data_IF_041339043016
#
_entry.id   IF_041339043016
#
_cell.length_a   1.000
_cell.length_b   1.000
_cell.length_c   1.000
_cell.angle_alpha   90.00
_cell.angle_beta   90.00
_cell.angle_gamma   90.00
#
_symmetry.space_group_name_H-M   'P 1'
#
loop_
_entity.id
_entity.type
_entity.pdbx_description
1 polymer ?
#
# COMPACT_ATOMS: atom_id res chain seq x y z
N UNK A 1 -22.80 6.42 -3.29
CA UNK A 1 -22.26 5.60 -4.55
C UNK A 1 -23.29 4.34 -4.93
N UNK A 2 -24.04 3.80 -5.69
CA UNK A 2 -24.72 3.19 -5.70
C UNK A 2 -24.12 2.14 -7.01
N UNK A 3 -23.26 1.08 -6.47
CA UNK A 3 -22.74 0.06 -7.24
C UNK A 3 -23.56 -1.35 -7.37
N UNK A 4 -23.85 -1.87 -8.43
CA UNK A 4 -24.44 -3.07 -9.13
C UNK A 4 -24.14 -4.31 -9.85
N UNK A 5 -24.01 -5.55 -9.46
CA UNK A 5 -23.89 -6.43 -10.31
C UNK A 5 -24.50 -6.13 -11.46
N UNK A 6 -24.31 -6.47 -13.02
CA UNK A 6 -25.07 -6.57 -14.30
C UNK A 6 -24.63 -7.86 -15.09
N UNK A 7 -25.61 -8.38 -15.51
CA UNK A 7 -25.99 -9.58 -16.56
C UNK A 7 -25.82 -8.85 -18.07
N UNK A 8 -24.72 -8.13 -18.04
CA UNK A 8 -24.36 -7.26 -19.60
C UNK A 8 -23.25 -6.52 -19.63
N UNK A 9 -23.69 -5.17 -20.55
CA UNK A 9 -22.64 -4.15 -20.95
C UNK A 9 -22.84 -3.63 -19.08
N UNK A 10 -21.40 -3.12 -18.96
CA UNK A 10 -21.09 -2.74 -18.18
C UNK A 10 -19.95 -1.15 -17.65
N UNK A 11 -20.52 -0.62 -16.84
CA UNK A 11 -19.36 0.64 -17.31
C UNK A 11 -18.54 0.44 -16.29
N UNK A 12 -17.87 -0.23 -15.07
CA UNK A 12 -16.92 -1.13 -14.93
C UNK A 12 -17.03 -2.41 -14.95
N UNK A 13 -15.85 -3.36 -15.75
CA UNK A 13 -15.73 -4.71 -15.71
C UNK A 13 -14.62 -5.24 -15.21
N UNK A 14 -14.48 -5.79 -14.46
CA UNK A 14 -13.77 -6.55 -13.66
C UNK A 14 -12.96 -8.03 -14.58
N UNK A 15 -11.94 -8.10 -14.90
CA UNK A 15 -11.59 -8.64 -15.42
C UNK A 15 -10.66 -10.02 -14.59
N UNK A 16 -10.74 -11.28 -14.39
CA UNK A 16 -9.34 -11.88 -13.97
C UNK A 16 -8.42 -12.60 -14.83
N UNK A 17 -7.37 -12.10 -14.86
CA UNK A 17 -6.35 -12.59 -16.03
C UNK A 17 -5.02 -13.11 -15.55
N UNK A 18 -4.64 -14.24 -15.54
CA UNK A 18 -3.07 -14.95 -15.35
C UNK A 18 -1.77 -13.98 -15.08
N UNK A 19 -1.73 -13.72 -13.85
CA UNK A 19 0.04 -13.19 -13.71
C UNK A 19 1.00 -12.64 -14.35
N UNK A 20 1.21 -13.70 -15.31
CA UNK A 20 2.02 -13.89 -16.05
C UNK A 20 1.52 -13.30 -17.61
N UNK A 21 0.60 -13.27 -17.88
CA UNK A 21 -0.41 -12.12 -19.13
C UNK A 21 -0.58 -10.83 -18.69
N UNK A 22 -1.04 -10.33 -17.38
CA UNK A 22 -0.50 -9.17 -16.85
C UNK A 22 1.55 -8.50 -16.74
N UNK A 23 1.85 -9.43 -16.20
CA UNK A 23 3.32 -8.99 -16.65
C UNK A 23 4.14 -9.06 -18.13
N UNK A 24 3.40 -9.83 -18.98
CA UNK A 24 4.01 -9.80 -20.49
C UNK A 24 3.47 -8.09 -20.34
N UNK A 25 2.36 -7.93 -20.33
CA UNK A 25 1.26 -6.68 -21.00
C UNK A 25 1.86 -5.08 -20.46
N UNK A 26 2.38 -5.03 -19.04
CA UNK A 26 2.35 -4.26 -17.89
C UNK A 26 3.79 -5.10 -16.45
N UNK A 27 4.72 -5.04 -17.12
CA UNK A 27 5.69 -5.36 -16.39
C UNK A 27 5.77 -4.99 -14.62
N UNK A 28 5.55 -3.95 -14.50
CA UNK A 28 5.85 -3.33 -13.18
C UNK A 28 4.62 -3.53 -12.68
N UNK A 29 3.70 -3.78 -12.67
CA UNK A 29 2.11 -3.58 -11.84
C UNK A 29 2.06 -5.49 -11.35
N UNK A 30 0.84 -5.47 -10.47
CA UNK A 30 0.04 -6.52 -10.08
C UNK A 30 -1.00 -6.55 -10.78
N UNK A 31 -1.73 -5.60 -10.78
CA UNK A 31 -3.25 -5.10 -11.34
C UNK A 31 -3.30 -3.76 -12.05
N UNK A 32 -4.17 -3.75 -12.65
CA UNK A 32 -4.47 -2.38 -13.48
C UNK A 32 -5.94 -1.83 -13.99
N UNK A 33 -5.81 -1.08 -14.09
CA UNK A 33 -7.13 -0.01 -14.72
C UNK A 33 -6.96 0.76 -15.61
N UNK A 34 -7.77 0.58 -16.76
CA UNK A 34 -7.59 1.56 -17.70
C UNK A 34 -9.14 1.60 -18.49
N UNK A 35 -8.73 3.11 -19.39
CA UNK A 35 -10.38 3.29 -19.59
C UNK A 35 -10.66 3.27 -21.45
N UNK A 36 -12.03 2.78 -21.51
CA UNK A 36 -12.36 3.22 -23.39
C UNK A 36 -12.34 1.20 -23.29
N UNK A 37 -12.30 0.24 -22.70
CA UNK A 37 -12.12 -0.92 -22.64
C UNK A 37 -13.30 -1.64 -21.76
N UNK A 38 -13.80 -3.02 -22.23
CA UNK A 38 -14.29 -3.68 -21.43
C UNK A 38 -14.07 -4.86 -20.90
N UNK A 39 -12.74 -4.98 -22.14
CA UNK A 39 -12.37 -6.31 -21.36
C UNK A 39 -10.88 -6.76 -21.64
N UNK A 40 -10.52 -8.10 -21.89
CA UNK A 40 -8.78 -8.30 -21.85
C UNK A 40 -8.59 -8.04 -23.25
N UNK A 41 -9.28 -8.48 -24.28
CA UNK A 41 -9.24 -8.61 -25.62
C UNK A 41 -8.84 -7.01 -26.28
N UNK A 42 -9.77 -6.56 -25.24
CA UNK A 42 -10.45 -5.03 -26.28
C UNK A 42 -9.13 -4.40 -26.22
N UNK A 43 -8.31 -4.83 -24.30
CA UNK A 43 -7.17 -4.30 -23.89
C UNK A 43 -5.95 -3.85 -25.10
N UNK A 44 -6.01 -5.42 -25.37
CA UNK A 44 -4.66 -5.99 -26.31
C UNK A 44 -4.69 -5.43 -27.53
N UNK A 45 -6.00 -5.48 -28.08
CA UNK A 45 -6.75 -4.26 -29.63
C UNK A 45 -6.01 -3.16 -29.34
N UNK A 46 -6.70 -2.16 -28.15
CA UNK A 46 -6.32 -0.81 -27.94
C UNK A 46 -4.84 -0.52 -27.43
N UNK A 47 -3.91 -1.18 -27.43
CA UNK A 47 -2.48 -1.36 -26.51
C UNK A 47 -1.89 -0.19 -27.36
N UNK A 48 -1.39 1.14 -27.03
CA UNK A 48 -0.99 2.23 -27.89
C UNK A 48 -1.18 2.99 -28.44
N UNK A 49 -2.94 2.96 -28.41
CA UNK A 49 -3.80 3.69 -28.73
C UNK A 49 -4.43 4.81 -27.95
N UNK A 50 -4.71 6.20 -28.27
CA UNK A 50 -5.16 7.10 -27.66
C UNK A 50 -6.40 6.93 -27.04
N UNK A 51 -7.43 5.61 -27.37
CA UNK A 51 -8.51 4.97 -26.63
C UNK A 51 -8.27 4.43 -25.04
N UNK A 52 -6.68 4.32 -24.52
CA UNK A 52 -6.59 3.84 -23.32
C UNK A 52 -5.93 5.11 -22.74
N UNK A 53 -5.87 6.36 -22.77
CA UNK A 53 -5.16 7.42 -22.51
C UNK A 53 -6.29 8.42 -21.77
N UNK A 54 -6.04 8.13 -20.37
CA UNK A 54 -6.89 8.77 -18.99
C UNK A 54 -6.74 10.56 -19.18
N UNK A 55 -5.47 10.91 -19.65
CA UNK A 55 -5.56 12.55 -19.78
C UNK A 55 -6.87 13.00 -20.75
N UNK A 56 -6.76 12.00 -21.97
CA UNK A 56 -8.18 12.52 -22.82
C UNK A 56 -9.19 11.91 -22.57
N UNK A 57 -9.50 10.85 -21.54
CA UNK A 57 -10.93 11.08 -20.84
C UNK A 57 -11.78 11.81 -20.58
N UNK A 58 -12.77 12.79 -21.62
CA UNK A 58 -13.61 13.55 -21.00
C UNK A 58 -14.69 13.13 -19.83
N UNK A 59 -14.79 11.36 -20.21
CA UNK A 59 -16.36 10.59 -19.16
C UNK A 59 -15.57 9.69 -19.04
N UNK A 60 -16.11 8.50 -18.10
CA UNK A 60 -15.74 7.81 -17.94
C UNK A 60 -16.94 7.10 -18.00
N UNK A 61 -17.13 6.28 -18.99
CA UNK A 61 -18.28 5.19 -19.37
C UNK A 61 -18.20 3.67 -19.65
N UNK A 62 -16.91 3.72 -19.66
CA UNK A 62 -16.61 2.40 -19.88
C UNK A 62 -15.02 2.16 -19.32
N UNK A 63 -14.73 1.58 -18.15
CA UNK A 63 -13.89 0.89 -17.38
C UNK A 63 -13.32 -0.35 -17.55
N UNK A 64 -12.29 -0.95 -17.43
CA UNK A 64 -12.05 -2.14 -17.34
C UNK A 64 -10.47 -2.26 -15.87
N UNK A 65 -10.82 -3.31 -14.94
CA UNK A 65 -10.22 -3.61 -14.30
C UNK A 65 -9.19 -4.95 -14.38
N UNK A 66 -8.00 -5.25 -14.35
CA UNK A 66 -7.25 -6.44 -14.52
C UNK A 66 -6.99 -6.83 -13.28
N UNK A 67 -6.89 -7.95 -12.69
CA UNK A 67 -6.82 -8.31 -11.60
C UNK A 67 -6.01 -9.93 -11.63
N UNK A 68 -4.92 -10.17 -11.14
CA UNK A 68 -4.48 -11.81 -11.16
C UNK A 68 -5.73 -12.83 -10.48
N UNK A 69 -5.51 -13.75 -11.47
CA UNK A 69 -6.59 -14.87 -11.33
C UNK A 69 -5.89 -16.11 -10.54
N UNK A 70 -4.26 -15.92 -10.38
CA UNK A 70 -3.74 -17.51 -9.62
C UNK A 70 -3.09 -15.92 -8.11
N UNK A 71 -2.98 -14.95 -8.20
CA UNK A 71 -2.69 -14.55 -6.57
C UNK A 71 -2.97 -15.12 -5.45
N UNK A 72 -2.93 -14.49 -4.43
CA UNK A 72 -3.31 -15.02 -2.85
C UNK A 72 -4.88 -13.87 -3.03
N UNK A 73 -5.54 -14.62 -2.06
CA UNK A 73 -6.58 -13.76 -1.80
C UNK A 73 -6.57 -12.36 -1.13
N UNK A 74 -5.50 -12.35 -0.56
CA UNK A 74 -5.20 -10.69 -0.13
C UNK A 74 -5.10 -10.32 -0.76
N UNK A 75 -3.95 -10.23 -1.91
CA UNK A 75 -3.85 -9.29 -3.12
C UNK A 75 -4.96 -9.61 -4.20
N UNK A 76 -5.70 -10.09 -4.46
CA UNK A 76 -6.83 -9.92 -5.13
C UNK A 76 -7.68 -9.11 -4.45
N UNK A 77 -7.89 -8.87 -3.14
CA UNK A 77 -9.07 -7.99 -2.00
C UNK A 77 -7.91 -6.42 -2.20
N UNK A 78 -6.72 -6.61 -2.28
CA UNK A 78 -5.94 -5.06 -2.00
C UNK A 78 -6.48 -4.34 -3.68
N UNK A 79 -5.70 -5.46 -4.69
CA UNK A 79 -6.44 -4.78 -5.97
C UNK A 79 -6.97 -4.62 -6.62
N UNK A 80 -8.68 -5.09 -5.64
CA UNK A 80 -9.65 -5.05 -6.02
C UNK A 80 -10.00 -3.65 -5.62
N UNK A 81 -9.74 -2.76 -4.00
CA UNK A 81 -10.04 -1.70 -3.20
C UNK A 81 -9.18 -0.85 -4.25
N UNK A 82 -7.85 -1.26 -4.73
CA UNK A 82 -6.79 -0.08 -5.46
C UNK A 82 -7.62 0.67 -6.76
N UNK A 83 -7.92 -0.82 -7.52
CA UNK A 83 -8.33 -0.58 -9.02
C UNK A 83 -9.69 0.00 -9.25
N UNK A 84 -10.89 -0.54 -8.05
CA UNK A 84 -12.43 0.35 -8.48
C UNK A 84 -12.22 1.66 -7.48
N UNK A 85 -11.34 1.62 -6.61
CA UNK A 85 -11.08 2.98 -6.11
C UNK A 85 -10.89 4.21 -7.58
N UNK A 86 -9.80 4.03 -7.85
CA UNK A 86 -8.91 4.32 -8.75
C UNK A 86 -10.22 4.64 -10.12
N UNK A 87 -10.70 3.56 -10.65
CA UNK A 87 -11.92 3.10 -11.79
C UNK A 87 -13.10 4.36 -11.71
N UNK A 88 -13.20 4.37 -9.94
CA UNK A 88 -13.98 5.20 -9.89
C UNK A 88 -14.08 6.92 -9.26
N UNK A 89 -13.00 7.08 -8.76
CA UNK A 89 -12.25 8.13 -8.09
C UNK A 89 -10.79 8.55 -8.63
N UNK A 90 -9.89 9.50 -8.08
CA UNK A 90 -8.80 9.77 -8.31
C UNK A 90 -8.00 8.76 -8.62
N UNK A 91 -7.07 9.10 -10.12
CA UNK A 91 -6.34 8.48 -10.12
C UNK A 91 -4.44 8.40 -9.73
N UNK A 92 -4.72 10.18 -8.88
CA UNK A 92 -3.41 10.42 -9.00
C UNK A 92 -2.85 9.79 -7.13
N UNK A 93 -1.52 9.20 -7.12
CA UNK A 93 -0.67 8.78 -5.97
C UNK A 93 -0.18 9.93 -5.36
N UNK A 94 -0.42 10.19 -4.16
CA UNK A 94 -0.13 11.37 -3.31
C UNK A 94 0.29 11.14 -1.91
N UNK A 95 1.79 10.93 -1.83
CA UNK A 95 2.41 10.07 -0.50
C UNK A 95 2.59 11.41 0.55
N UNK A 96 1.51 12.63 0.44
CA UNK A 96 1.07 13.42 1.45
C UNK A 96 0.07 12.95 1.96
N UNK A 97 -0.61 11.95 1.20
CA UNK A 97 -1.82 11.24 2.01
C UNK A 97 -1.97 9.94 2.95
N UNK A 98 -1.07 9.88 4.07
CA UNK A 98 -0.75 8.84 4.93
C UNK A 98 -2.11 8.45 5.11
N UNK A 99 -3.19 8.61 5.02
CA UNK A 99 -4.55 7.58 5.26
C UNK A 99 -5.30 7.71 4.07
N UNK A 100 -4.69 7.24 2.96
CA UNK A 100 -5.32 6.72 1.47
C UNK A 100 -4.44 6.21 0.89
N UNK A 101 -5.64 4.90 0.02
CA UNK A 101 -4.98 3.97 -0.77
C UNK A 101 -4.39 4.59 -2.13
N UNK A 102 -4.49 6.08 -2.00
CA UNK A 102 -4.22 6.98 -3.39
C UNK A 102 -3.24 7.55 -3.07
N UNK A 103 -2.34 6.82 -2.11
CA UNK A 103 -0.92 7.43 -1.44
C UNK A 103 0.15 6.57 -2.01
N UNK A 104 -0.24 5.73 -2.90
CA UNK A 104 0.94 4.76 -3.52
C UNK A 104 2.38 3.95 -2.41
N UNK A 105 2.14 3.81 -1.01
CA UNK A 105 2.73 3.39 -0.18
C UNK A 105 2.62 1.90 0.31
N UNK A 106 1.44 1.33 -0.08
CA UNK A 106 1.05 -0.16 -0.16
C UNK A 106 1.17 0.04 1.49
N UNK A 107 0.66 0.52 2.09
CA UNK A 107 0.18 0.37 3.74
C UNK A 107 -1.36 -0.05 4.00
N UNK A 108 -2.27 1.25 3.21
CA UNK A 108 -3.36 0.75 3.32
C UNK A 108 -3.85 -0.14 2.32
N UNK A 109 -4.31 -1.43 2.86
CA UNK A 109 -5.07 -2.43 1.55
C UNK A 109 -6.43 -2.35 1.54
N UNK A 110 -7.01 -1.47 2.11
CA UNK A 110 -8.14 -0.97 2.01
C UNK A 110 -8.88 0.13 2.31
N UNK A 111 -10.17 0.38 1.60
CA UNK A 111 -10.74 1.50 1.42
C UNK A 111 -10.68 2.41 2.73
N UNK A 112 -9.89 3.70 3.12
CA UNK A 112 -10.40 4.43 4.60
C UNK A 112 -11.41 5.38 4.41
N UNK A 113 -11.36 6.05 5.68
CA UNK A 113 -12.86 6.64 5.80
C UNK A 113 -12.81 8.22 4.55
N UNK A 114 -10.88 8.48 4.41
CA UNK A 114 -10.72 9.78 3.76
C UNK A 114 -11.07 9.06 2.15
N UNK A 115 -10.93 8.21 2.13
CA UNK A 115 -10.93 7.60 0.39
C UNK A 115 -12.63 7.40 0.03
N UNK A 116 -13.52 6.81 1.34
CA UNK A 116 -15.07 6.94 1.09
C UNK A 116 -15.41 8.19 0.94
N UNK A 117 -14.48 9.20 1.59
CA UNK A 117 -15.04 10.71 1.72
C UNK A 117 -14.85 11.10 -0.08
N UNK A 118 -13.81 10.83 -0.37
CA UNK A 118 -13.20 11.32 -1.79
C UNK A 118 -14.21 10.96 -2.51
N UNK A 119 -14.47 9.34 -2.89
CA UNK A 119 -15.07 8.70 -3.93
C UNK A 119 -17.03 9.41 -3.61
N UNK A 120 -17.14 9.28 -2.32
CA UNK A 120 -18.76 9.92 -2.49
C UNK A 120 -18.76 11.73 -2.58
N UNK A 121 -17.53 12.72 -2.83
CA UNK A 121 -17.54 13.77 -3.40
C UNK A 121 -17.82 13.80 -5.06
N UNK A 122 -16.74 12.50 -5.44
CA UNK A 122 -16.23 12.23 -6.84
C UNK A 122 -17.00 11.91 -7.76
N UNK A 123 -18.03 11.07 -7.14
CA UNK A 123 -19.63 10.13 -7.57
C UNK A 123 -20.59 10.66 -7.14
N UNK A 124 -20.54 11.82 -6.85
CA UNK A 124 -21.68 12.76 -6.25
C UNK A 124 -22.21 13.91 -7.69
N UNK A 125 -23.53 14.13 -7.39
CA UNK A 125 -23.98 14.88 -8.35
C UNK A 125 -24.06 16.34 -8.89
N UNK A 126 -23.26 16.65 -7.51
CA UNK A 126 -22.97 18.13 -7.84
C UNK A 126 -21.80 18.23 -8.85
N UNK A 127 -20.76 17.68 -8.21
CA UNK A 127 -19.88 17.22 -9.88
C UNK A 127 -19.95 16.35 -10.79
N UNK A 128 -19.62 16.99 -11.91
CA UNK A 128 -19.74 17.17 -13.55
C UNK A 128 -18.75 16.92 -14.35
N UNK A 129 -18.44 15.44 -15.22
CA UNK A 129 -17.33 15.56 -16.22
C UNK A 129 -17.11 17.07 -16.73
N UNK A 130 -16.60 17.52 -16.70
CA UNK A 130 -16.41 19.12 -17.90
C UNK A 130 -16.55 20.39 -16.92
N UNK A 131 -15.94 20.15 -15.71
CA UNK A 131 -15.88 21.36 -14.74
C UNK A 131 -14.36 21.53 -14.68
N UNK A 132 -14.14 22.82 -14.20
CA UNK A 132 -13.10 23.43 -14.14
C UNK A 132 -12.72 23.53 -12.33
N UNK A 133 -11.32 23.08 -12.49
CA UNK A 133 -10.58 23.22 -11.01
C UNK A 133 -11.56 24.47 -9.92
N UNK A 134 -11.27 25.14 -10.60
CA UNK A 134 -11.96 26.62 -10.07
C UNK A 134 -13.42 26.36 -9.58
N UNK A 135 -14.61 25.41 -10.22
CA UNK A 135 -15.79 25.43 -10.66
C UNK A 135 -16.01 24.11 -9.02
N UNK A 136 -14.69 23.24 -9.19
CA UNK A 136 -15.27 22.43 -8.07
C UNK A 136 -14.43 23.18 -6.63
N UNK A 137 -13.64 23.39 -6.78
CA UNK A 137 -13.14 24.42 -5.63
C UNK A 137 -13.95 25.46 -4.66
N UNK A 138 -14.52 25.60 -5.40
CA UNK A 138 -16.04 26.50 -4.78
C UNK A 138 -17.10 25.64 -4.20
N UNK A 139 -17.63 24.60 -4.71
CA UNK A 139 -18.22 23.36 -4.38
C UNK A 139 -17.82 22.86 -3.51
N UNK A 140 -16.30 22.29 -3.26
CA UNK A 140 -15.58 22.04 -2.22
C UNK A 140 -15.86 21.92 -0.89
N UNK A 141 -16.11 23.48 -0.02
CA UNK A 141 -16.08 23.38 1.27
C UNK A 141 -18.14 23.22 2.30
N UNK A 142 -18.83 23.51 1.36
CA UNK A 142 -20.32 23.26 1.35
C UNK A 142 -20.17 21.98 1.51
N UNK A 143 -20.06 20.64 0.25
CA UNK A 143 -20.03 19.64 0.22
C UNK A 143 -19.15 18.55 1.76
N UNK A 144 -18.01 19.57 1.70
CA UNK A 144 -17.57 18.51 2.68
C UNK A 144 -17.86 18.88 4.38
N UNK A 145 -18.41 20.27 4.56
CA UNK A 145 -19.70 20.34 5.87
C UNK A 145 -20.60 19.71 5.87
N UNK A 146 -21.14 19.66 5.09
CA UNK A 146 -22.63 18.62 4.96
C UNK A 146 -21.79 16.73 5.11
N UNK A 147 -20.67 16.31 4.33
CA UNK A 147 -20.50 15.10 4.35
C UNK A 147 -19.47 15.11 5.61
N UNK A 148 -18.49 15.77 5.96
CA UNK A 148 -18.01 14.87 6.89
C UNK A 148 -17.29 16.40 8.14
N UNK A 149 -19.11 16.90 8.68
CA UNK A 149 -19.17 18.57 9.66
C UNK A 149 -17.71 18.29 10.50
N UNK A 150 -17.69 17.44 11.14
CA UNK A 150 -16.19 17.27 12.22
C UNK A 150 -14.60 17.50 11.75
N UNK A 151 -14.93 17.67 10.37
CA UNK A 151 -13.28 18.41 9.68
C UNK A 151 -13.75 19.74 9.55
N UNK A 152 -14.71 20.53 9.94
CA UNK A 152 -14.62 22.03 10.30
C UNK A 152 -13.79 22.46 11.14
N UNK A 153 -13.36 21.43 12.13
CA UNK A 153 -13.06 22.15 13.86
C UNK A 153 -11.65 21.58 13.57
N UNK A 154 -11.15 20.45 12.49
CA UNK A 154 -9.89 19.56 12.47
C UNK A 154 -8.68 20.97 12.19
N UNK A 155 -7.42 20.64 13.02
CA UNK A 155 -6.10 21.12 12.29
C UNK A 155 -5.98 20.84 11.02
N UNK A 156 -5.33 21.77 10.54
CA UNK A 156 -4.94 21.59 9.10
C UNK A 156 -3.66 20.13 8.86
N UNK A 157 -4.42 18.74 8.57
CA UNK A 157 -4.02 17.79 8.65
C UNK A 157 -1.86 17.79 7.88
N UNK A 158 -2.29 18.33 7.02
CA UNK A 158 -1.51 18.42 5.81
C UNK A 158 -0.62 19.61 5.90
N UNK A 159 0.70 19.73 5.87
CA UNK A 159 1.35 21.07 5.80
C UNK A 159 2.80 20.82 4.79
N UNK A 160 2.49 21.20 3.55
CA UNK A 160 3.52 21.10 2.08
C UNK A 160 3.14 21.08 0.89
N UNK A 161 3.60 21.41 -0.08
CA UNK A 161 3.12 21.63 -1.62
C UNK A 161 3.56 19.93 -2.15
N UNK A 162 3.75 19.22 -3.38
CA UNK A 162 3.70 18.66 -3.76
C UNK A 162 5.20 18.31 -3.52
N UNK A 163 5.28 17.10 -3.86
CA UNK A 163 6.57 16.20 -3.63
C UNK A 163 7.42 16.42 -5.10
N UNK A 164 9.03 16.71 -4.75
CA UNK A 164 9.81 16.83 -6.19
C UNK A 164 9.82 15.59 -6.63
N UNK A 165 9.83 15.68 -8.26
CA UNK A 165 10.12 14.41 -9.36
C UNK A 165 11.25 13.73 -8.68
N UNK A 166 12.25 14.27 -8.21
CA UNK A 166 13.61 13.33 -7.67
C UNK A 166 13.37 13.04 -6.58
N UNK A 167 12.26 13.21 -5.55
CA UNK A 167 12.20 12.18 -4.31
C UNK A 167 11.70 11.32 -4.99
N UNK A 168 10.39 11.48 -5.73
CA UNK A 168 9.39 10.17 -6.20
C UNK A 168 10.40 9.59 -7.25
N UNK A 169 11.13 10.08 -8.06
CA UNK A 169 11.61 8.57 -8.92
C UNK A 169 13.09 8.43 -8.04
N UNK A 170 13.56 8.36 -6.73
CA UNK A 170 14.19 7.79 -5.69
C UNK A 170 13.59 6.70 -4.83
N UNK A 171 12.16 7.40 -4.80
CA UNK A 171 11.63 5.74 -4.00
C UNK A 171 10.74 5.13 -4.97
N UNK A 172 10.27 5.29 -6.04
CA UNK A 172 10.07 4.14 -7.08
C UNK A 172 11.95 3.08 -7.62
N UNK A 173 12.82 3.87 -7.70
CA UNK A 173 13.88 3.08 -7.42
C UNK A 173 14.41 2.24 -6.46
N UNK A 174 14.00 2.34 -5.55
CA UNK A 174 14.41 1.72 -4.05
C UNK A 174 13.18 0.55 -4.16
N UNK A 175 12.13 0.79 -4.23
CA UNK A 175 11.22 -0.23 -4.06
C UNK A 175 11.27 -1.04 -5.14
N UNK A 176 11.15 -1.03 -6.38
CA UNK A 176 11.19 -1.69 -7.57
C UNK A 176 12.50 -3.13 -7.40
N UNK A 177 11.96 -4.53 -6.78
CA UNK A 177 12.74 -5.12 -7.04
C UNK A 177 13.33 -5.72 -8.10
N UNK A 178 13.58 -5.58 -8.92
CA UNK A 178 14.13 -5.61 -10.26
C UNK A 178 15.56 -5.04 -10.71
N UNK A 179 15.25 -3.81 -9.66
CA UNK A 179 16.48 -2.90 -9.08
C UNK A 179 17.56 -4.12 -8.36
N UNK A 180 19.21 -3.63 -8.57
CA UNK A 180 19.56 -4.80 -7.49
C UNK A 180 19.96 -3.95 -6.09
N UNK A 181 19.84 -4.61 -4.81
CA UNK A 181 20.02 -4.68 -3.67
C UNK A 181 20.56 -3.46 -3.48
N UNK A 182 21.47 -3.07 -3.73
CA UNK A 182 23.10 -2.34 -3.68
C UNK A 182 22.44 -0.72 -4.39
N UNK A 183 21.61 -0.84 -5.55
CA UNK A 183 21.32 0.34 -6.14
C UNK A 183 20.03 0.79 -5.20
N UNK A 184 18.88 0.24 -4.95
CA UNK A 184 17.83 0.07 -4.16
C UNK A 184 18.21 0.89 -2.96
N UNK A 185 19.11 0.52 -2.06
CA UNK A 185 19.56 1.16 -0.91
C UNK A 185 20.19 2.54 -1.25
N UNK A 186 20.88 3.01 -2.39
CA UNK A 186 21.27 4.24 -2.88
C UNK A 186 20.40 4.95 -2.89
N UNK A 187 19.49 4.39 -3.37
CA UNK A 187 17.87 5.56 -4.24
C UNK A 187 17.40 5.70 -2.96
N UNK A 188 17.19 4.39 -1.76
CA UNK A 188 16.59 4.75 -0.44
C UNK A 188 17.08 5.70 0.59
N UNK A 189 18.21 5.73 1.06
CA UNK A 189 19.43 6.88 1.01
C UNK A 189 19.34 7.92 0.61
N UNK A 190 18.84 8.34 -0.87
CA UNK A 190 19.17 9.17 -1.34
C UNK A 190 17.56 10.43 -1.53
N UNK A 191 16.63 9.27 -1.20
CA UNK A 191 14.75 9.75 -0.74
C UNK A 191 15.25 10.19 0.76
N UNK A 192 15.80 9.83 1.21
CA UNK A 192 15.85 10.14 3.18
C UNK A 192 16.61 11.51 3.16
N UNK A 193 17.69 11.58 2.02
CA UNK A 193 18.40 12.92 2.15
C UNK A 193 17.88 14.13 1.47
N UNK A 194 16.98 13.85 0.59
CA UNK A 194 15.32 14.69 -0.23
C UNK A 194 14.85 15.00 1.20
N UNK A 195 14.09 13.62 1.12
CA UNK A 195 13.26 14.40 2.49
C UNK A 195 13.28 15.17 3.59
N UNK A 196 14.86 15.02 4.42
CA UNK A 196 15.34 15.98 4.68
C UNK A 196 15.59 17.62 4.82
N UNK A 197 15.89 17.77 3.05
CA UNK A 197 16.26 18.89 2.75
C UNK A 197 14.98 19.57 2.75
N UNK A 198 13.70 19.16 2.28
CA UNK A 198 12.82 19.54 2.13
C UNK A 198 12.17 20.21 3.82
N UNK A 199 12.81 19.33 3.97
CA UNK A 199 11.98 19.60 5.76
C UNK A 199 11.40 19.02 6.39
N UNK A 200 10.58 18.36 5.59
CA UNK A 200 9.06 17.43 5.65
C UNK A 200 8.91 16.67 6.99
N UNK A 201 8.16 16.72 7.86
CA UNK A 201 7.98 16.24 9.49
C UNK A 201 6.77 14.93 9.55
N UNK A 202 6.14 14.58 8.00
CA UNK A 202 4.94 13.79 7.91
C UNK A 202 5.65 12.87 7.49
N UNK A 203 4.28 11.77 6.68
CA UNK A 203 4.33 10.56 5.85
C UNK A 203 5.84 10.30 5.13
N UNK A 204 5.93 11.46 4.58
CA UNK A 204 6.82 11.27 3.26
C UNK A 204 8.67 10.87 3.68
N UNK A 205 8.76 11.80 5.37
CA UNK A 205 9.70 11.88 5.82
C UNK A 205 9.77 10.04 6.55
N UNK A 206 8.53 9.87 7.22
CA UNK A 206 8.31 8.57 7.82
C UNK A 206 8.55 7.12 6.72
N UNK A 207 8.04 7.68 5.76
CA UNK A 207 8.63 6.34 4.39
C UNK A 207 9.75 6.69 4.15
N UNK A 208 10.15 7.35 3.77
CA UNK A 208 11.83 7.38 3.36
C UNK A 208 13.09 7.08 4.49
N UNK A 209 12.24 7.24 6.04
CA UNK A 209 12.99 6.76 7.00
C UNK A 209 12.66 5.05 6.99
N UNK A 210 11.49 4.35 6.88
CA UNK A 210 11.20 3.20 6.78
C UNK A 210 12.20 2.24 5.79
N UNK A 211 11.81 3.20 4.46
CA UNK A 211 12.60 2.04 3.20
C UNK A 211 14.15 1.89 3.55
N UNK A 212 14.51 3.46 4.12
CA UNK A 212 16.21 2.97 4.21
C UNK A 212 15.94 1.73 5.09
N UNK A 213 15.85 2.05 6.50
CA UNK A 213 15.63 1.09 7.74
C UNK A 213 15.83 -0.03 7.14
N UNK A 214 14.62 -0.55 6.39
CA UNK A 214 14.35 -1.87 5.82
C UNK A 214 15.66 -2.03 4.54
N UNK A 215 16.33 -1.63 4.04
CA UNK A 215 17.23 -2.05 3.50
C UNK A 215 18.64 -1.72 4.13
N UNK A 216 18.75 -2.07 4.93
CA UNK A 216 19.61 -1.33 6.02
C UNK A 216 19.89 -3.04 7.22
N UNK A 217 19.04 -3.72 7.76
CA UNK A 217 19.13 -4.62 8.17
C UNK A 217 19.98 -5.51 8.24
N UNK A 218 19.90 -6.04 6.77
CA UNK A 218 21.26 -7.18 6.98
C UNK A 218 22.98 -6.61 6.60
N UNK A 219 23.04 -5.25 6.90
CA UNK A 219 23.85 -4.50 6.22
C UNK A 219 24.55 -3.74 7.78
N UNK A 220 23.12 -2.93 8.40
CA UNK A 220 23.82 -1.70 9.48
C UNK A 220 22.49 -2.04 10.31
N UNK A 221 22.57 -3.35 10.80
CA UNK A 221 21.48 -3.34 12.04
C UNK A 221 21.32 -2.30 13.15
N UNK A 222 22.45 -1.34 13.28
CA UNK A 222 22.17 -0.20 14.27
C UNK A 222 20.84 1.21 13.63
N UNK A 223 22.06 1.21 12.40
CA UNK A 223 21.60 2.21 11.41
C UNK A 223 19.85 2.02 10.88
N UNK A 224 19.90 1.07 10.90
CA UNK A 224 18.44 0.32 10.29
C UNK A 224 17.03 0.39 11.38
N UNK A 225 18.06 -0.32 12.43
CA UNK A 225 17.04 0.50 13.69
C UNK A 225 16.94 1.57 13.89
N UNK A 226 17.86 2.93 14.53
CA UNK A 226 17.93 3.72 14.26
C UNK A 226 16.48 5.01 13.25
N UNK A 227 16.44 4.06 12.13
CA UNK A 227 15.61 4.98 11.17
C UNK A 227 14.75 4.38 11.25
N UNK A 228 14.36 3.36 11.51
CA UNK A 228 12.97 2.93 12.22
C UNK A 228 12.32 3.39 12.88
N UNK A 229 12.56 3.36 13.86
CA UNK A 229 12.52 3.75 15.22
C UNK A 229 12.01 5.12 15.30
N UNK A 230 12.61 6.29 14.22
CA UNK A 230 12.57 7.29 13.64
C UNK A 230 11.12 7.77 12.65
N UNK A 231 11.17 6.59 12.05
CA UNK A 231 9.88 6.57 11.00
C UNK A 231 8.64 6.15 12.07
N UNK A 232 8.87 5.70 12.95
CA UNK A 232 7.67 5.04 14.01
C UNK A 232 7.30 6.31 14.91
N UNK A 233 8.23 6.74 15.30
CA UNK A 233 7.63 8.55 16.30
C UNK A 233 7.07 9.20 15.48
N UNK A 234 7.24 9.30 13.93
CA UNK A 234 6.57 10.46 12.71
C UNK A 234 4.86 9.48 13.01
N UNK A 235 5.07 8.67 12.71
CA UNK A 235 3.66 7.41 12.05
C UNK A 235 2.95 7.43 13.70
N UNK A 236 3.27 7.04 14.77
CA UNK A 236 2.46 7.41 15.90
C UNK A 236 2.16 8.52 16.27
N UNK A 237 2.22 9.83 15.57
CA UNK A 237 1.56 11.11 15.36
C UNK A 237 0.88 11.63 14.38
N UNK A 238 0.72 10.63 13.11
CA UNK A 238 0.17 10.69 12.37
C UNK A 238 -1.60 10.65 12.45
N UNK A 239 -2.71 10.88 12.24
CA UNK A 239 -3.66 10.17 12.37
C UNK A 239 -3.83 9.06 11.29
N UNK A 240 -4.63 7.71 11.53
CA UNK A 240 -4.73 6.88 10.64
C UNK A 240 -3.84 6.34 10.10
N UNK A 241 -2.48 6.18 10.97
CA UNK A 241 -0.93 5.70 10.42
C UNK A 241 -0.48 4.73 11.77
N UNK A 242 -1.65 4.01 12.08
CA UNK A 242 -1.65 2.62 13.27
C UNK A 242 -0.60 1.58 12.50
N UNK A 243 -1.34 1.16 11.02
CA UNK A 243 -0.82 -0.03 10.15
C UNK A 243 0.60 0.77 9.57
N UNK A 244 0.90 1.24 9.36
CA UNK A 244 2.54 2.31 9.17
C UNK A 244 3.42 2.05 10.35
N UNK A 245 2.85 2.89 11.81
CA UNK A 245 3.40 2.05 12.93
C UNK A 245 3.51 0.67 13.05
N UNK A 246 2.94 -0.36 12.54
CA UNK A 246 2.82 -1.80 12.95
C UNK A 246 3.55 -2.59 11.74
N UNK A 247 3.63 -1.79 10.48
CA UNK A 247 4.53 -2.35 9.25
C UNK A 247 6.04 -2.11 10.05
N UNK A 248 6.44 -0.97 10.63
CA UNK A 248 7.56 -0.51 11.39
C UNK A 248 7.69 -1.64 12.15
N UNK A 249 6.78 -1.72 13.04
CA UNK A 249 7.36 -2.61 14.42
C UNK A 249 7.77 -4.12 14.17
N UNK A 250 6.80 -4.87 13.11
CA UNK A 250 6.79 -5.86 12.28
C UNK A 250 8.73 -5.68 12.12
N UNK A 251 9.11 -4.73 11.40
CA UNK A 251 10.84 -4.52 11.13
C UNK A 251 11.49 -4.96 12.33
N UNK A 252 10.75 -4.26 13.40
CA UNK A 252 12.16 -3.85 14.98
C UNK A 252 11.61 -5.32 15.53
N UNK A 253 10.53 -5.94 15.69
CA UNK A 253 10.76 -7.30 16.09
C UNK A 253 11.71 -8.39 15.77
N UNK A 254 11.65 -8.22 14.35
CA UNK A 254 12.18 -8.70 13.66
C UNK A 254 14.12 -8.90 13.88
N UNK A 255 14.10 -7.56 14.02
CA UNK A 255 15.79 -7.48 14.50
C UNK A 255 15.86 -7.52 15.65
N UNK A 256 15.27 -7.60 17.04
CA UNK A 256 14.81 -7.90 17.93
C UNK A 256 15.11 -9.18 18.37
N UNK A 257 14.46 -9.87 17.24
CA UNK A 257 14.34 -11.64 17.52
C UNK A 257 15.86 -12.17 16.93
N UNK A 258 16.00 -11.34 16.21
CA UNK A 258 17.38 -11.73 15.35
C UNK A 258 18.84 -11.53 16.28
N UNK A 259 18.71 -10.45 17.38
CA UNK A 259 19.66 -10.02 18.38
C UNK A 259 19.39 -10.70 19.56
N UNK A 260 18.24 -12.00 19.81
CA UNK A 260 18.22 -12.70 20.75
C UNK A 260 17.60 -11.76 21.97
N UNK A 261 17.15 -10.75 21.68
CA UNK A 261 16.22 -9.78 22.75
C UNK A 261 14.91 -10.36 22.49
N UNK A 262 14.43 -11.64 23.12
CA UNK A 262 13.15 -12.22 22.49
C UNK A 262 11.85 -11.33 23.92
N UNK A 263 12.05 -10.84 24.71
CA UNK A 263 11.30 -10.28 25.36
C UNK A 263 10.60 -9.12 24.66
N UNK A 264 11.83 -8.26 24.15
CA UNK A 264 11.29 -7.14 23.27
C UNK A 264 11.04 -7.00 21.87
N UNK A 265 11.09 -8.59 21.34
CA UNK A 265 10.54 -9.01 20.05
C UNK A 265 9.14 -9.35 20.20
N UNK A 266 8.70 -9.79 21.41
CA UNK A 266 7.43 -10.00 22.12
C UNK A 266 6.62 -9.09 22.52
N UNK A 267 7.10 -7.85 23.16
CA UNK A 267 6.47 -7.01 22.97
C UNK A 267 5.88 -6.10 22.14
N UNK A 268 6.85 -5.88 21.03
CA UNK A 268 6.24 -5.00 19.89
C UNK A 268 5.76 -5.67 19.23
N UNK A 269 5.67 -7.50 19.30
CA UNK A 269 4.31 -8.14 18.28
C UNK A 269 3.56 -8.02 18.77
N UNK A 270 3.34 -8.36 20.47
CA UNK A 270 1.87 -7.90 20.89
C UNK A 270 0.84 -6.32 20.75
N UNK A 271 1.90 -5.31 20.17
CA UNK A 271 1.52 -4.15 19.88
C UNK A 271 0.68 -4.29 18.55
N UNK A 272 1.48 -4.78 17.92
CA UNK A 272 1.48 -4.54 16.35
C UNK A 272 0.14 -5.68 16.29
N UNK A 273 -0.21 -6.73 16.30
CA UNK A 273 -0.68 -7.81 16.15
C UNK A 273 -2.64 -7.40 15.81
N UNK A 274 -2.56 -6.36 17.08
CA UNK A 274 -4.27 -5.85 16.90
C UNK A 274 -4.59 -5.27 16.07
N UNK A 275 -3.50 -4.61 15.71
CA UNK A 275 -3.72 -3.48 14.68
C UNK A 275 -3.53 -3.94 13.47
N UNK A 276 -2.76 -4.92 12.90
CA UNK A 276 -2.59 -5.73 11.85
C UNK A 276 -3.76 -6.41 11.22
N UNK A 277 -4.46 -7.24 12.58
CA UNK A 277 -5.71 -7.86 12.50
C UNK A 277 -7.10 -6.77 11.91
N UNK A 278 -6.87 -5.63 12.78
CA UNK A 278 -8.19 -4.44 12.72
C UNK A 278 -7.90 -3.84 11.19
N UNK A 279 -6.90 -4.01 11.09
CA UNK A 279 -6.49 -3.37 9.24
C UNK A 279 -7.16 -4.61 8.51
N UNK A 280 -7.36 -5.57 8.87
CA UNK A 280 -7.45 -6.94 7.98
C UNK A 280 -6.00 -7.39 7.23
N UNK A 281 -4.78 -6.85 7.74
CA UNK A 281 -3.48 -7.31 6.62
C UNK A 281 -3.36 -8.57 7.25
N UNK A 282 -3.63 -9.88 6.61
CA UNK A 282 -3.37 -11.00 6.92
C UNK A 282 -1.74 -11.73 6.95
N UNK A 283 -1.65 -11.27 5.55
CA UNK A 283 0.27 -11.08 5.67
C UNK A 283 0.73 -10.70 7.05
N UNK A 284 0.40 -9.22 7.05
CA UNK A 284 1.46 -8.55 8.18
C UNK A 284 1.09 -9.31 9.70
N UNK A 285 -0.17 -9.69 9.55
CA UNK A 285 -0.89 -10.33 10.94
C UNK A 285 0.23 -11.74 10.62
N UNK A 286 -0.32 -12.59 10.12
CA UNK A 286 0.74 -14.15 10.31
C UNK A 286 2.34 -13.65 10.44
N UNK A 287 2.65 -13.02 10.08
CA UNK A 287 4.49 -12.52 10.40
C UNK A 287 4.51 -12.15 11.54
N UNK A 288 3.63 -10.86 12.29
CA UNK A 288 3.74 -10.95 13.08
C UNK A 288 4.04 -11.85 14.68
N UNK A 289 2.70 -12.77 14.10
CA UNK A 289 2.70 -13.90 15.09
C UNK A 289 3.56 -14.69 15.09
N UNK A 290 3.98 -15.17 13.87
CA UNK A 290 5.13 -16.12 13.86
C UNK A 290 6.30 -15.32 14.44
N UNK A 291 6.97 -13.66 14.08
CA UNK A 291 8.27 -13.21 15.10
C UNK A 291 7.64 -13.87 16.61
N UNK A 292 6.28 -13.75 17.30
CA UNK A 292 5.84 -14.27 18.46
C UNK A 292 6.41 -15.10 18.56
N UNK A 293 5.78 -16.03 17.82
CA UNK A 293 5.69 -17.66 18.17
C UNK A 293 7.58 -18.34 18.37
N UNK A 294 7.84 -17.81 17.53
CA UNK A 294 9.86 -18.18 17.25
C UNK A 294 10.05 -17.48 18.81
N UNK A 295 10.06 -16.21 19.18
CA UNK A 295 10.42 -15.49 20.20
C UNK A 295 10.33 -16.48 21.48
N UNK A 296 8.89 -16.71 21.54
CA UNK A 296 8.65 -17.96 23.15
C UNK A 296 9.16 -18.75 23.20
N UNK A 297 9.44 -19.92 22.08
CA UNK A 297 10.13 -21.03 21.50
C UNK A 297 11.73 -20.71 21.86
N UNK A 298 12.33 -20.06 21.68
CA UNK A 298 13.50 -19.76 21.99
C UNK A 298 13.71 -19.20 23.26
N UNK A 299 12.29 -18.86 23.50
CA UNK A 299 12.39 -18.60 25.44
C UNK A 299 12.09 -19.62 26.72
N UNK A 300 11.58 -21.09 25.96
CA UNK A 300 11.33 -21.81 26.17
C UNK A 300 9.88 -22.25 26.83
N UNK A 301 9.14 -21.49 25.99
CA UNK A 301 7.62 -21.43 26.18
C UNK A 301 7.07 -22.21 24.95
N UNK A 302 7.31 -23.40 24.46
CA UNK A 302 7.34 -23.98 23.37
C UNK A 302 5.78 -24.29 23.30
N UNK A 303 4.93 -25.15 24.46
CA UNK A 303 3.32 -24.88 24.12
C UNK A 303 2.54 -23.77 23.41
N UNK A 304 3.15 -22.65 24.54
CA UNK A 304 2.24 -21.44 23.53
C UNK A 304 2.98 -21.03 22.39
N UNK A 305 4.15 -21.23 21.50
CA UNK A 305 4.79 -20.69 20.82
C UNK A 305 3.98 -21.91 19.61
N UNK A 306 3.91 -23.62 19.77
CA UNK A 306 3.05 -24.29 19.07
C UNK A 306 1.72 -23.79 18.90
N UNK A 307 0.94 -23.00 20.01
CA UNK A 307 -0.24 -22.92 19.31
C UNK A 307 -0.60 -21.49 18.93
N UNK A 308 0.25 -20.19 18.85
CA UNK A 308 0.40 -19.40 18.45
C UNK A 308 0.90 -19.71 16.27
N UNK A 309 1.69 -20.83 16.36
CA UNK A 309 1.67 -21.07 15.10
C UNK A 309 0.63 -21.60 14.44
N UNK A 310 -0.46 -22.15 15.07
CA UNK A 310 -1.16 -23.20 14.68
C UNK A 310 -2.45 -22.03 14.57
N UNK A 311 -2.70 -20.36 15.38
CA UNK A 311 -3.57 -19.28 14.65
C UNK A 311 -2.91 -18.63 13.70
N UNK A 312 -1.84 -18.82 13.56
CA UNK A 312 -1.28 -18.22 12.38
C UNK A 312 -1.38 -18.40 11.02
N UNK A 313 -2.01 -19.85 10.92
CA UNK A 313 -2.44 -20.55 9.99
C UNK A 313 -3.25 -20.11 8.76
N UNK A 314 -4.05 -19.43 9.24
CA UNK A 314 -5.39 -19.39 8.53
C UNK A 314 -4.61 -17.47 7.76
N UNK A 315 -4.68 -16.68 8.90
CA UNK A 315 -3.68 -15.25 7.93
C UNK A 315 -2.33 -15.70 7.08
N UNK A 316 -1.64 -16.63 7.45
CA UNK A 316 -0.88 -16.97 6.51
C UNK A 316 -0.83 -17.71 4.80
N UNK A 317 -1.97 -18.30 5.29
CA UNK A 317 -3.21 -18.56 3.78
C UNK A 317 -3.38 -17.96 3.48
N UNK A 318 -4.24 -16.82 3.67
CA UNK A 318 -4.99 -15.91 3.13
C UNK A 318 -4.14 -14.25 3.03
N UNK A 319 -2.81 -14.76 3.22
CA UNK A 319 -2.01 -13.46 2.57
C UNK A 319 -0.74 -13.80 2.20
N UNK A 320 -0.43 -14.72 1.99
CA UNK A 320 0.74 -15.56 1.32
C UNK A 320 0.57 -16.60 0.48
N UNK A 321 -0.87 -17.32 0.30
CA UNK A 321 -1.32 -18.49 -0.49
C UNK A 321 -1.01 -20.03 0.11
N UNK A 322 -1.02 -20.98 -0.16
CA UNK A 322 -1.20 -22.36 0.45
C UNK A 322 0.38 -22.63 0.80
N UNK A 323 1.13 -22.57 -0.57
CA UNK A 323 2.79 -23.00 -0.59
C UNK A 323 3.51 -22.63 0.42
N UNK A 324 3.46 -20.94 0.31
CA UNK A 324 4.16 -20.03 0.85
C UNK A 324 4.19 -20.17 2.20
N UNK A 325 2.57 -20.33 2.65
CA UNK A 325 2.08 -20.28 4.02
C UNK A 325 2.84 -21.70 4.22
N UNK A 326 2.74 -22.64 3.74
CA UNK A 326 3.28 -24.01 4.28
C UNK A 326 4.83 -23.47 4.65
N UNK A 327 5.72 -23.13 3.23
CA UNK A 327 6.86 -23.02 4.32
C UNK A 327 7.24 -22.21 5.00
N UNK A 328 6.55 -20.92 5.00
CA UNK A 328 6.56 -19.93 6.51
C UNK A 328 6.49 -20.92 7.95
N UNK A 329 5.18 -21.39 7.46
CA UNK A 329 5.14 -22.33 9.15
C UNK A 329 6.23 -23.36 9.40
N UNK A 330 6.90 -23.53 8.33
CA UNK A 330 7.76 -24.80 8.96
C UNK A 330 9.48 -23.94 9.42
N UNK A 331 9.57 -22.99 8.61
CA UNK A 331 10.87 -22.08 8.61
C UNK A 331 10.87 -21.06 9.40
N UNK A 332 10.84 -20.46 10.33
CA UNK A 332 10.16 -18.84 10.98
C UNK A 332 11.61 -18.45 10.49
N UNK A 333 12.90 -18.79 10.12
CA UNK A 333 14.18 -18.21 9.78
C UNK A 333 14.35 -17.62 8.18
N UNK A 334 12.30 -18.08 7.58
CA UNK A 334 12.20 -17.60 6.17
C UNK A 334 11.66 -16.20 6.48
N UNK A 335 10.74 -15.36 8.10
CA UNK A 335 10.42 -14.68 8.26
C UNK A 335 11.68 -12.96 7.59
N UNK A 336 12.79 -13.53 7.99
CA UNK A 336 13.91 -12.69 7.34
C UNK A 336 14.22 -12.33 5.97
N UNK A 337 13.90 -13.27 5.10
CA UNK A 337 13.83 -13.44 4.10
C UNK A 337 12.31 -13.09 3.31
N UNK A 338 11.23 -13.13 3.98
CA UNK A 338 10.00 -12.79 3.11
C UNK A 338 9.53 -11.35 3.93
N UNK A 339 10.30 -10.94 4.99
CA UNK A 339 10.34 -9.11 4.97
C UNK A 339 10.27 -8.78 3.53
N UNK A 340 10.77 -9.20 2.02
CA UNK A 340 10.75 -9.08 0.99
C UNK A 340 8.64 -9.05 0.30
N UNK A 341 7.86 -9.57 1.04
CA UNK A 341 6.69 -9.56 0.58
C UNK A 341 5.50 -8.77 0.88
N UNK A 342 5.78 -8.25 2.21
CA UNK A 342 4.65 -7.41 2.80
C UNK A 342 4.43 -6.01 2.49
N UNK A 343 5.79 -5.37 0.98
CA UNK A 343 5.44 -4.01 0.95
C UNK A 343 5.60 -4.32 -0.52
N UNK A 344 4.85 -4.25 -1.58
CA UNK A 344 4.66 -4.31 -3.22
C UNK A 344 5.53 -3.36 -3.29
N UNK A 345 6.10 -3.00 -4.73
CA UNK A 345 6.86 -1.69 -5.32
C UNK A 345 5.25 -0.75 -5.40
N UNK A 346 5.59 0.26 -5.26
CA UNK A 346 4.29 1.30 -5.99
C UNK A 346 4.18 1.05 -7.11
N UNK A 347 2.76 0.81 -7.30
CA UNK A 347 2.43 0.19 -8.90
C UNK A 347 2.64 1.78 -9.22
N UNK A 348 3.65 1.78 -10.47
CA UNK A 348 3.71 2.86 -11.37
C UNK A 348 2.47 2.87 -12.55
N UNK A 349 1.53 3.17 -12.41
CA UNK A 349 0.38 3.25 -13.66
C UNK A 349 0.84 4.28 -14.74
N UNK A 350 1.75 4.97 -14.58
CA UNK A 350 1.85 6.10 -15.49
C UNK A 350 3.11 5.94 -16.27
N UNK A 351 2.59 4.91 -17.16
CA UNK A 351 3.16 4.55 -18.73
C UNK A 351 1.86 5.13 -19.18
N UNK A 352 2.13 6.61 -19.64
CA UNK A 352 1.10 7.32 -20.11
C UNK A 352 0.34 8.49 -18.99
N UNK A 353 1.07 9.13 -18.23
CA UNK A 353 -0.14 9.32 -17.11
C UNK A 353 0.53 11.25 -17.23
N UNK A 354 0.89 11.68 -18.10
CA UNK A 354 0.96 13.14 -17.76
C UNK A 354 -0.25 14.01 -16.65
N UNK A 355 0.55 14.93 -15.61
CA UNK A 355 0.03 15.74 -15.00
C UNK A 355 -0.98 16.62 -15.71
N UNK A 356 -2.48 16.96 -15.33
CA UNK A 356 -3.22 18.18 -15.33
C UNK A 356 -3.89 18.16 -14.48
#
# INVERSE_FOLDING_TARGET
MDLHRVNGPAAITISFVPHAQITEAMPEVACFVVPGVSDWAGYLAARGTRQLDWSRLGQRQRIAVFLPSDSTPQEVRDCLHEELAQALGPLNDLYRLPDSILNDDNFHNTLTTFDMLVLRIYTGPELRSGMRRSEVAALLPDLLRQLNPAGESAPPAHSGGPEPQIWHSAISRATDRQNPVAQRRAAAAHALRIARAEGWKDGRLAFSLFLNGRLLVGRNPKAAWDNLLDARKIYARLPDAQIHAAHVDMQLAAIALAADALSLAIEIADGAIPVARDAGNSALLATLILIKAEALDRGGQHQAAKALRLDSAGPARYGFGDDAAAELLQDVAVIGRSNSATVSPPQDTRSGQEEE
#
